data_IF_931826905385
#
_entry.id   IF_931826905385
#
_cell.length_a   1.000
_cell.length_b   1.000
_cell.length_c   1.000
_cell.angle_alpha   90.00
_cell.angle_beta   90.00
_cell.angle_gamma   90.00
#
_symmetry.space_group_name_H-M   'P 1'
#
loop_
_entity.id
_entity.type
_entity.pdbx_description
1 polymer ?
#
# COMPACT_ATOMS: atom_id res chain seq x y z
N UNK A 1 4.04 -16.74 21.11
CA UNK A 1 4.44 -17.65 19.99
C UNK A 1 5.04 -16.11 19.40
N UNK A 2 6.16 -16.46 18.79
CA UNK A 2 7.38 -15.67 17.26
C UNK A 2 6.10 -15.27 16.59
N UNK A 3 5.51 -14.43 16.05
CA UNK A 3 4.85 -13.73 15.46
C UNK A 3 5.23 -13.52 13.85
N UNK A 4 4.72 -14.21 12.43
CA UNK A 4 4.61 -14.38 11.34
C UNK A 4 4.49 -12.69 11.32
N UNK A 5 5.07 -12.38 10.21
CA UNK A 5 4.77 -11.13 9.15
C UNK A 5 4.15 -11.41 8.68
N UNK A 6 2.50 -10.14 8.04
CA UNK A 6 2.29 -10.53 7.45
C UNK A 6 2.55 -9.90 5.85
N UNK A 7 2.22 -10.13 4.65
CA UNK A 7 2.06 -9.13 3.91
C UNK A 7 0.91 -9.62 3.14
N UNK A 8 0.12 -8.23 2.53
CA UNK A 8 -1.03 -8.51 1.70
C UNK A 8 -0.80 -8.19 0.32
N UNK A 9 -1.13 -8.39 -0.67
CA UNK A 9 -1.56 -7.64 -2.17
C UNK A 9 -2.97 -6.96 -1.86
N UNK A 10 -3.46 -6.32 -2.38
CA UNK A 10 -4.02 -5.13 -2.10
C UNK A 10 -6.01 -4.76 -3.12
N UNK A 11 -5.30 -5.32 -4.34
CA UNK A 11 -6.64 -5.40 -5.37
C UNK A 11 -7.19 -6.82 -5.31
N UNK A 12 -8.32 -7.70 -5.08
CA UNK A 12 -8.69 -8.28 -5.06
C UNK A 12 -8.35 -9.42 -4.33
N UNK A 13 -7.10 -8.36 -3.65
CA UNK A 13 -6.82 -9.51 -2.02
C UNK A 13 -7.46 -8.75 -0.75
N UNK A 14 -7.10 -7.67 -0.44
CA UNK A 14 -8.15 -6.83 0.33
C UNK A 14 -9.47 -6.39 -0.33
N UNK A 15 -9.53 -5.63 -1.42
CA UNK A 15 -10.71 -5.15 -1.63
C UNK A 15 -11.09 -6.56 -3.13
N UNK A 16 -12.62 -6.22 -3.03
CA UNK A 16 -13.34 -7.46 -3.43
C UNK A 16 -12.98 -7.46 -5.14
N UNK A 17 -12.32 -6.23 -5.51
CA UNK A 17 -12.28 -5.85 -7.04
C UNK A 17 -11.23 -4.93 -7.10
N UNK A 18 -10.75 -4.87 -8.45
CA UNK A 18 -9.73 -3.94 -9.05
C UNK A 18 -10.13 -2.25 -8.84
N UNK A 19 -9.74 -1.58 -8.16
CA UNK A 19 -9.64 -0.10 -8.04
C UNK A 19 -8.71 0.62 -8.53
N UNK A 20 -7.98 0.12 -9.34
CA UNK A 20 -7.38 1.15 -10.46
C UNK A 20 -8.13 1.98 -11.47
N UNK A 21 -9.09 1.19 -12.26
CA UNK A 21 -10.30 2.32 -12.71
C UNK A 21 -10.70 3.16 -12.10
N UNK A 22 -11.41 2.65 -10.75
CA UNK A 22 -12.16 4.11 -9.56
C UNK A 22 -11.08 5.12 -9.36
N UNK A 23 -10.10 5.01 -8.92
CA UNK A 23 -8.73 5.78 -8.79
C UNK A 23 -8.58 6.94 -10.27
N UNK A 24 -8.73 6.49 -11.47
CA UNK A 24 -8.56 7.06 -12.40
C UNK A 24 -9.90 7.58 -12.39
N UNK A 25 -11.00 7.28 -12.58
CA UNK A 25 -12.02 8.01 -12.71
C UNK A 25 -12.20 9.04 -11.66
N UNK A 26 -12.05 9.07 -10.22
CA UNK A 26 -11.76 9.78 -9.02
C UNK A 26 -10.94 11.25 -9.56
N UNK A 27 -9.90 10.83 -10.04
CA UNK A 27 -8.93 12.01 -10.60
C UNK A 27 -9.46 12.38 -11.79
N UNK A 28 -10.06 11.53 -12.95
CA UNK A 28 -10.43 12.39 -13.83
C UNK A 28 -11.32 13.47 -13.74
N UNK A 29 -12.71 13.03 -12.63
CA UNK A 29 -13.77 13.56 -12.21
C UNK A 29 -13.29 15.22 -11.59
N UNK A 30 -11.96 14.96 -10.80
CA UNK A 30 -11.95 15.79 -10.03
C UNK A 30 -10.51 17.26 -11.04
N UNK A 31 -9.90 16.25 -12.29
CA UNK A 31 -8.90 17.26 -13.41
C UNK A 31 -10.61 17.92 -14.08
N UNK A 32 -11.97 17.56 -14.02
CA UNK A 32 -12.93 18.14 -14.78
C UNK A 32 -13.53 19.49 -13.95
N UNK A 33 -13.81 19.08 -12.50
CA UNK A 33 -14.05 19.90 -12.01
C UNK A 33 -12.95 21.54 -12.15
N UNK A 34 -12.20 21.36 -12.28
CA UNK A 34 -10.60 22.56 -13.15
C UNK A 34 -11.31 22.51 -14.36
N UNK A 35 -11.89 22.00 -14.82
CA UNK A 35 -11.85 22.55 -16.47
C UNK A 35 -11.29 21.43 -17.76
N UNK A 36 -10.26 20.50 -16.75
CA UNK A 36 -9.97 19.60 -17.66
C UNK A 36 -10.77 18.08 -18.22
N UNK A 37 -11.04 18.30 -18.93
CA UNK A 37 -11.28 16.72 -19.40
C UNK A 37 -10.61 15.24 -19.86
N UNK A 38 -10.23 14.88 -19.30
CA UNK A 38 -9.08 14.40 -19.29
C UNK A 38 -9.72 12.40 -19.76
N UNK A 39 -11.22 12.33 -19.67
CA UNK A 39 -11.99 11.19 -19.75
C UNK A 39 -11.50 10.50 -21.57
N UNK A 40 -11.39 11.41 -22.80
CA UNK A 40 -10.93 10.34 -23.65
C UNK A 40 -9.07 10.52 -23.54
N UNK A 41 -8.55 11.15 -22.84
CA UNK A 41 -7.10 10.27 -22.54
C UNK A 41 -7.27 9.02 -21.93
N UNK A 42 -8.19 9.39 -21.15
CA UNK A 42 -8.19 7.80 -20.38
C UNK A 42 -8.70 6.36 -21.32
N UNK A 43 -9.08 6.91 -21.97
CA UNK A 43 -10.17 5.74 -23.24
C UNK A 43 -8.79 5.36 -24.16
N UNK A 44 -8.10 6.33 -24.34
CA UNK A 44 -7.33 6.10 -24.76
C UNK A 44 -5.96 5.29 -24.21
N UNK A 45 -5.36 5.44 -23.27
CA UNK A 45 -4.87 4.43 -22.48
C UNK A 45 -5.21 3.33 -22.07
N UNK A 46 -6.31 2.97 -22.10
CA UNK A 46 -7.07 1.34 -21.79
C UNK A 46 -6.72 1.19 -23.08
N UNK A 47 -7.54 1.28 -24.06
CA UNK A 47 -7.28 1.13 -25.25
C UNK A 47 -5.93 0.49 -25.84
N UNK A 48 -5.01 1.47 -25.49
CA UNK A 48 -3.30 1.12 -26.26
C UNK A 48 -2.80 0.06 -24.72
N UNK A 49 -3.62 0.19 -24.04
CA UNK A 49 -2.69 -1.06 -23.27
C UNK A 49 -3.14 -2.49 -23.37
N UNK A 50 -4.76 -2.43 -23.67
CA UNK A 50 -5.33 -4.01 -24.25
C UNK A 50 -4.59 -4.22 -25.52
N UNK A 51 -4.45 -3.25 -26.42
CA UNK A 51 -3.51 -3.88 -27.93
C UNK A 51 -2.00 -4.20 -27.58
N UNK A 52 -1.21 -3.73 -26.59
CA UNK A 52 -0.10 -3.77 -26.33
C UNK A 52 -0.47 -5.16 -25.81
N UNK A 53 -1.13 -5.48 -24.97
CA UNK A 53 -1.24 -7.09 -23.75
C UNK A 53 -1.39 -7.96 -24.82
N UNK A 54 -2.64 -7.78 -25.97
CA UNK A 54 -2.78 -8.82 -27.07
C UNK A 54 -2.12 -8.94 -28.10
N UNK A 55 -1.20 -8.02 -28.42
CA UNK A 55 -0.24 -8.23 -29.28
C UNK A 55 0.65 -8.76 -28.55
N UNK A 56 1.67 -8.74 -27.19
CA UNK A 56 2.29 -9.45 -26.87
C UNK A 56 2.31 -10.85 -26.04
N UNK A 57 0.75 -10.98 -25.85
CA UNK A 57 0.36 -12.66 -25.82
C UNK A 57 0.30 -13.36 -26.74
N UNK A 58 -0.39 -12.70 -27.88
CA UNK A 58 -0.05 -13.54 -29.46
C UNK A 58 1.25 -13.42 -29.87
N UNK A 59 2.38 -13.00 -29.53
CA UNK A 59 3.61 -13.50 -30.33
C UNK A 59 4.59 -13.89 -29.17
N UNK A 60 3.90 -13.82 -27.55
CA UNK A 60 5.21 -14.69 -26.50
C UNK A 60 5.22 -16.09 -26.71
N UNK A 61 6.31 -17.05 -27.04
CA UNK A 61 6.51 -18.12 -26.99
C UNK A 61 7.24 -18.62 -25.58
N UNK A 62 7.06 -19.67 -25.19
CA UNK A 62 6.35 -20.36 -25.22
C UNK A 62 4.52 -20.10 -25.19
N UNK A 63 3.66 -20.41 -25.45
CA UNK A 63 1.95 -20.31 -25.25
C UNK A 63 1.66 -20.40 -24.18
N UNK A 64 0.30 -20.11 -23.80
CA UNK A 64 -0.46 -20.32 -22.27
C UNK A 64 0.00 -22.06 -22.11
N UNK A 65 -0.55 -22.63 -23.27
CA UNK A 65 -0.69 -24.13 -22.99
C UNK A 65 0.44 -24.68 -23.23
N UNK A 66 1.89 -24.13 -23.66
CA UNK A 66 2.99 -24.63 -24.05
C UNK A 66 3.72 -24.25 -22.67
N UNK A 67 3.95 -23.38 -22.02
CA UNK A 67 4.18 -23.17 -20.33
C UNK A 67 4.14 -24.07 -19.52
N UNK A 68 4.89 -25.07 -18.85
CA UNK A 68 4.35 -26.19 -17.97
C UNK A 68 5.27 -25.91 -16.48
N UNK A 69 5.49 -25.18 -16.51
CA UNK A 69 6.62 -25.12 -14.99
C UNK A 69 6.35 -23.65 -14.94
N UNK A 70 6.75 -23.28 -13.35
CA UNK A 70 7.28 -22.32 -12.75
C UNK A 70 8.03 -21.65 -13.32
N UNK A 71 8.89 -22.09 -13.77
CA UNK A 71 10.06 -21.15 -14.40
C UNK A 71 9.77 -20.30 -15.96
N UNK A 72 9.04 -21.10 -16.31
CA UNK A 72 8.66 -20.87 -18.19
C UNK A 72 7.40 -19.22 -17.83
N UNK A 73 6.44 -19.88 -16.77
CA UNK A 73 5.29 -19.20 -16.29
C UNK A 73 5.95 -17.46 -15.71
N UNK A 74 7.17 -17.70 -14.96
CA UNK A 74 7.87 -16.44 -14.01
C UNK A 74 8.39 -15.61 -15.54
N UNK A 75 9.08 -16.30 -16.52
CA UNK A 75 9.57 -15.87 -17.88
C UNK A 75 8.05 -14.74 -18.09
N UNK A 76 7.20 -15.57 -18.33
CA UNK A 76 6.03 -14.97 -19.16
C UNK A 76 5.75 -13.32 -18.28
N UNK A 77 5.65 -13.53 -17.28
CA UNK A 77 5.04 -12.48 -16.32
C UNK A 77 6.13 -11.22 -15.93
N UNK A 78 7.27 -11.90 -16.23
CA UNK A 78 8.34 -10.66 -16.37
C UNK A 78 8.36 -9.91 -17.58
N UNK A 79 8.25 -10.45 -18.47
CA UNK A 79 8.37 -10.59 -20.09
C UNK A 79 7.07 -9.49 -20.17
N UNK A 80 6.17 -8.77 -19.34
CA UNK A 80 5.46 -7.93 -19.48
C UNK A 80 5.43 -7.00 -18.97
N UNK A 81 6.81 -6.45 -18.53
CA UNK A 81 7.37 -5.35 -18.09
C UNK A 81 7.19 -4.47 -18.69
N UNK A 82 7.78 -4.44 -19.70
CA UNK A 82 7.63 -3.49 -21.12
C UNK A 82 6.28 -3.15 -21.52
N UNK A 83 5.11 -4.14 -21.12
CA UNK A 83 3.85 -3.65 -21.46
C UNK A 83 3.06 -2.72 -20.41
N UNK A 84 3.31 -3.26 -19.15
CA UNK A 84 3.31 -2.57 -18.27
C UNK A 84 3.75 -0.93 -18.05
N UNK A 85 4.79 -1.06 -17.97
CA UNK A 85 6.08 0.16 -17.95
C UNK A 85 5.19 1.32 -18.90
N UNK A 86 4.51 0.61 -20.09
CA UNK A 86 4.27 2.02 -21.52
C UNK A 86 2.96 2.08 -21.06
N UNK A 87 2.08 1.22 -20.12
CA UNK A 87 0.79 1.85 -19.46
C UNK A 87 1.23 3.14 -18.54
N UNK A 88 2.01 2.93 -17.69
CA UNK A 88 2.21 3.47 -16.56
C UNK A 88 3.15 5.01 -17.26
N UNK A 89 3.71 5.00 -18.52
CA UNK A 89 4.39 5.87 -19.16
C UNK A 89 3.38 6.97 -19.32
N UNK A 90 1.89 6.33 -20.17
CA UNK A 90 0.81 6.94 -20.66
C UNK A 90 0.15 7.67 -19.79
N UNK A 91 -0.07 7.11 -18.48
CA UNK A 91 -1.33 7.61 -17.07
C UNK A 91 -0.07 8.96 -17.03
N UNK A 92 1.28 8.63 -16.59
CA UNK A 92 2.31 9.95 -16.04
C UNK A 92 2.17 10.74 -17.35
N UNK A 93 2.34 10.47 -17.88
CA UNK A 93 2.29 11.81 -19.61
C UNK A 93 0.56 12.28 -19.85
N UNK A 94 -0.15 11.80 -19.42
CA UNK A 94 -1.62 12.41 -19.35
C UNK A 94 -1.85 13.30 -18.48
N UNK A 95 -1.34 14.07 -17.63
CA UNK A 95 -1.31 14.90 -16.74
C UNK A 95 -2.98 14.36 -15.91
N UNK A 96 -3.67 13.54 -15.97
CA UNK A 96 -4.75 12.42 -15.03
C UNK A 96 -4.42 13.01 -13.70
N UNK A 97 -2.91 12.34 -13.25
CA UNK A 97 -2.77 12.50 -11.69
C UNK A 97 -1.83 13.98 -11.76
N UNK A 98 -1.62 14.49 -12.50
CA UNK A 98 -0.85 15.65 -12.32
C UNK A 98 -1.77 17.38 -11.06
N UNK A 99 -0.58 17.00 -10.35
CA UNK A 99 -1.46 18.27 -9.32
C UNK A 99 -2.07 17.65 -8.30
N UNK A 100 -2.24 16.09 -8.30
CA UNK A 100 -2.35 15.58 -6.81
C UNK A 100 -1.17 15.16 -6.64
N UNK A 101 -0.49 15.87 -5.48
CA UNK A 101 0.54 15.55 -4.94
C UNK A 101 -0.35 15.10 -3.69
N UNK A 102 0.64 14.41 -2.58
CA UNK A 102 0.07 14.42 -1.16
C UNK A 102 0.43 15.99 -0.81
N UNK A 103 -0.66 16.40 -0.30
CA UNK A 103 -0.93 17.78 0.32
C UNK A 103 0.45 17.77 1.33
N UNK A 104 1.82 18.49 0.66
CA UNK A 104 2.72 17.93 1.27
C UNK A 104 3.23 17.77 2.33
N UNK A 105 3.38 16.49 3.07
CA UNK A 105 3.26 15.95 4.74
C UNK A 105 4.52 17.04 5.30
N UNK A 106 5.25 17.68 4.53
CA UNK A 106 5.98 18.92 5.43
C UNK A 106 5.09 19.95 4.99
N UNK A 107 4.31 20.63 4.02
CA UNK A 107 3.32 21.37 4.06
C UNK A 107 2.01 21.78 4.86
N UNK A 108 1.81 20.23 5.22
CA UNK A 108 0.51 19.93 5.71
C UNK A 108 1.33 20.36 7.63
N UNK A 109 2.24 19.78 7.76
CA UNK A 109 2.68 19.67 8.81
C UNK A 109 3.40 21.17 9.20
N UNK A 110 3.88 21.73 7.91
CA UNK A 110 4.10 23.37 8.29
C UNK A 110 3.08 24.31 8.75
N UNK A 111 1.78 24.04 7.95
CA UNK A 111 0.49 24.85 8.45
C UNK A 111 0.12 24.43 9.94
N UNK A 112 0.22 23.66 10.06
CA UNK A 112 0.28 22.57 11.47
C UNK A 112 1.01 23.61 12.73
N UNK A 113 2.36 23.21 12.28
CA UNK A 113 2.85 24.03 13.18
C UNK A 113 3.38 25.09 12.98
N UNK A 114 2.94 26.18 12.23
CA UNK A 114 2.62 27.88 12.07
C UNK A 114 1.75 27.81 13.12
N UNK A 115 0.30 27.45 12.80
CA UNK A 115 -0.50 27.53 13.59
C UNK A 115 0.02 27.41 15.26
N UNK A 116 0.58 26.43 15.78
CA UNK A 116 0.90 25.89 16.66
C UNK A 116 1.64 27.44 17.28
N UNK A 117 2.82 27.91 16.82
CA UNK A 117 3.93 28.98 16.79
C UNK A 117 3.02 30.31 16.89
N UNK A 118 2.27 30.30 16.16
CA UNK A 118 1.47 31.62 16.33
C UNK A 118 0.72 31.79 17.88
N UNK A 119 0.29 30.55 18.43
CA UNK A 119 -0.53 30.44 19.64
C UNK A 119 0.16 30.19 20.71
N UNK A 120 0.85 30.27 21.14
CA UNK A 120 2.38 29.88 21.91
C UNK A 120 3.55 30.80 22.39
N UNK A 121 3.68 31.05 23.10
CA UNK A 121 5.13 31.94 23.47
C UNK A 121 6.68 31.36 22.49
N UNK A 122 6.83 32.14 21.68
CA UNK A 122 8.40 31.55 21.01
C UNK A 122 9.65 31.62 21.69
N UNK A 123 9.34 32.24 23.12
CA UNK A 123 10.61 32.31 23.85
C UNK A 123 10.53 30.75 24.46
N UNK A 124 9.78 29.88 25.06
CA UNK A 124 9.62 29.13 25.86
C UNK A 124 9.33 27.72 25.38
N UNK A 125 8.48 27.81 23.81
CA UNK A 125 8.08 26.64 23.42
C UNK A 125 9.21 25.60 22.90
N UNK A 126 9.58 24.53 23.00
CA UNK A 126 10.47 23.41 22.82
C UNK A 126 9.70 22.57 21.70
N UNK A 127 10.83 22.02 20.54
CA UNK A 127 10.69 21.03 19.27
C UNK A 127 9.63 20.16 19.86
N UNK A 128 9.58 19.41 21.17
CA UNK A 128 8.85 18.31 21.52
C UNK A 128 7.85 18.46 22.04
N UNK A 129 7.19 19.94 22.32
CA UNK A 129 5.97 20.44 22.72
C UNK A 129 5.14 20.42 21.05
N UNK A 130 5.78 21.22 20.33
CA UNK A 130 5.43 21.55 18.71
C UNK A 130 4.78 20.01 18.61
N UNK A 131 5.51 18.82 18.54
CA UNK A 131 5.37 18.02 18.24
C UNK A 131 4.23 16.73 18.97
N UNK A 132 4.17 17.33 19.56
CA UNK A 132 3.20 16.57 20.86
C UNK A 132 1.83 17.11 20.28
N UNK A 133 2.20 19.08 20.62
CA UNK A 133 1.01 19.43 19.46
C UNK A 133 0.61 19.17 18.46
N UNK A 134 1.25 18.65 17.39
CA UNK A 134 1.22 18.10 16.13
C UNK A 134 0.16 16.94 16.14
N UNK A 135 0.90 15.97 16.30
CA UNK A 135 0.52 14.80 17.07
C UNK A 135 -1.32 14.39 17.44
N UNK A 136 -1.35 15.69 18.55
CA UNK A 136 -2.88 15.88 18.98
C UNK A 136 -3.43 16.26 17.88
N UNK A 137 -3.27 17.29 16.75
CA UNK A 137 -3.83 17.69 15.73
C UNK A 137 -3.87 17.03 15.26
N UNK A 138 -2.99 15.93 14.36
CA UNK A 138 -3.06 15.03 13.17
C UNK A 138 -3.94 13.62 13.81
N UNK A 139 -4.40 13.42 15.36
CA UNK A 139 -4.87 12.57 15.46
C UNK A 139 -3.69 11.26 15.70
N UNK A 140 -2.54 11.41 15.48
CA UNK A 140 -1.63 10.37 15.29
C UNK A 140 -0.60 10.51 16.05
N UNK A 141 -0.06 9.11 17.01
CA UNK A 141 1.36 9.29 17.62
C UNK A 141 2.22 9.33 16.43
N UNK A 142 3.13 10.46 16.45
CA UNK A 142 4.79 10.49 16.03
C UNK A 142 5.92 10.61 16.35
N UNK A 143 6.12 10.12 17.92
CA UNK A 143 6.52 9.57 18.75
C UNK A 143 7.44 8.04 18.35
N UNK A 144 6.30 7.57 17.77
CA UNK A 144 6.92 5.87 16.77
C UNK A 144 6.44 5.78 15.36
N UNK A 145 6.41 6.82 15.03
CA UNK A 145 7.11 6.74 13.54
C UNK A 145 8.48 6.90 13.24
N UNK A 146 8.39 6.51 12.02
CA UNK A 146 9.89 6.17 11.19
C UNK A 146 10.75 7.20 11.51
N UNK A 147 12.20 6.56 11.72
CA UNK A 147 13.37 7.86 11.78
C UNK A 147 13.42 8.54 10.82
N UNK A 148 13.04 8.40 9.42
CA UNK A 148 13.25 9.92 8.05
C UNK A 148 11.88 10.72 8.72
N UNK A 149 10.60 9.93 8.87
CA UNK A 149 9.44 10.87 9.19
C UNK A 149 10.12 12.38 10.56
N UNK A 150 10.55 11.68 11.41
CA UNK A 150 10.90 12.13 12.92
C UNK A 150 12.78 13.33 12.06
N UNK A 151 13.20 13.21 11.34
CA UNK A 151 14.45 13.81 10.71
C UNK A 151 13.57 15.02 10.09
N UNK A 152 12.56 14.63 8.80
CA UNK A 152 11.98 15.53 8.30
C UNK A 152 10.94 16.56 9.44
N UNK A 153 10.33 15.69 10.50
CA UNK A 153 9.84 17.12 11.05
C UNK A 153 10.66 17.70 11.80
N UNK A 154 11.88 16.93 12.68
CA UNK A 154 12.69 18.05 13.53
C UNK A 154 13.40 19.22 12.48
N UNK A 155 13.81 18.73 10.91
CA UNK A 155 14.15 19.74 10.25
C UNK A 155 12.99 21.56 9.56
N UNK A 156 11.60 20.62 9.40
CA UNK A 156 10.82 21.63 9.51
C UNK A 156 10.49 22.26 10.35
N UNK A 157 10.07 21.44 11.70
CA UNK A 157 10.13 22.66 13.16
C UNK A 157 10.89 23.64 13.00
N UNK A 158 12.38 23.10 12.92
CA UNK A 158 13.57 24.01 13.19
C UNK A 158 13.29 25.19 12.31
N UNK A 159 13.14 25.03 10.80
CA UNK A 159 12.87 26.24 9.38
C UNK A 159 11.83 26.69 9.79
N UNK A 160 9.97 26.42 10.71
CA UNK A 160 9.74 27.60 10.96
C UNK A 160 9.48 28.58 12.05
N UNK A 161 10.15 27.98 13.28
CA UNK A 161 10.64 28.73 13.90
C UNK A 161 11.04 29.69 13.79
N UNK A 162 12.28 29.67 12.74
CA UNK A 162 13.09 30.96 12.34
C UNK A 162 12.56 31.84 11.29
N UNK A 163 11.26 30.97 10.33
CA UNK A 163 10.19 32.02 10.12
C UNK A 163 9.22 32.86 10.71
N UNK A 164 9.07 32.47 12.04
CA UNK A 164 8.00 32.53 12.70
C UNK A 164 8.76 34.12 13.82
N UNK A 165 10.41 34.24 14.02
CA UNK A 165 11.17 34.74 15.36
C UNK A 165 11.66 35.75 13.87
N UNK A 166 11.41 35.48 12.65
CA UNK A 166 11.81 36.67 11.80
C UNK A 166 10.78 37.85 11.46
N UNK A 167 9.33 37.18 11.67
CA UNK A 167 7.82 37.69 11.55
C UNK A 167 7.67 38.37 12.58
N UNK A 168 7.74 37.83 13.66
CA UNK A 168 7.43 38.64 15.30
C UNK A 168 8.32 39.84 15.26
N UNK A 169 9.14 40.29 14.41
CA UNK A 169 9.66 41.94 14.03
C UNK A 169 8.93 42.50 13.40
N UNK A 170 7.87 42.58 12.67
CA UNK A 170 6.60 43.40 11.96
C UNK A 170 5.27 43.24 13.05
N UNK A 171 4.60 44.34 12.74
CA UNK A 171 3.38 44.61 13.64
C UNK A 171 2.07 43.72 12.91
N UNK A 172 1.33 43.05 14.15
CA UNK A 172 0.56 41.83 14.00
C UNK A 172 -0.80 42.55 13.49
N UNK A 173 -1.56 41.95 13.59
CA UNK A 173 -3.01 41.41 13.02
C UNK A 173 -3.58 40.77 14.14
N UNK A 174 -4.46 41.04 15.24
CA UNK A 174 -5.14 39.84 15.76
C UNK A 174 -6.33 39.33 15.10
N UNK A 175 -7.17 38.48 15.60
CA UNK A 175 -7.76 37.61 15.44
C UNK A 175 -7.95 36.42 16.27
N UNK A 176 -8.60 36.40 17.71
CA UNK A 176 -9.09 35.21 18.04
C UNK A 176 -9.55 34.05 17.19
N UNK A 177 -9.83 33.02 17.19
CA UNK A 177 -10.74 31.87 16.51
C UNK A 177 -10.78 30.90 17.32
N UNK A 178 -12.07 30.83 18.25
CA UNK A 178 -12.19 29.44 19.23
C UNK A 178 -13.37 28.61 18.39
N UNK A 179 -13.40 27.41 18.46
CA UNK A 179 -14.20 26.02 18.07
C UNK A 179 -13.27 24.60 18.67
N UNK A 180 -13.96 23.82 18.62
CA UNK A 180 -13.05 22.38 19.25
C UNK A 180 -12.90 21.76 17.60
N UNK A 181 -12.11 20.59 17.80
CA UNK A 181 -11.09 20.41 16.07
C UNK A 181 -12.39 19.92 15.14
N UNK A 182 -12.55 20.37 14.24
CA UNK A 182 -13.02 20.00 13.07
C UNK A 182 -11.82 18.77 12.56
N UNK A 183 -12.71 17.30 12.23
CA UNK A 183 -11.66 16.36 11.45
C UNK A 183 -11.11 17.18 10.08
N UNK A 184 -9.61 16.66 9.72
CA UNK A 184 -8.53 17.33 9.14
C UNK A 184 -8.26 16.74 7.85
N UNK A 185 -8.51 17.85 6.67
CA UNK A 185 -8.30 16.84 5.20
C UNK A 185 -6.82 15.82 5.02
N UNK A 186 -6.98 14.38 5.20
CA UNK A 186 -5.54 13.71 4.45
C UNK A 186 -5.61 13.93 2.78
N UNK A 187 -4.12 13.90 2.29
CA UNK A 187 -3.94 14.00 1.25
C UNK A 187 -5.44 13.98 0.37
N UNK A 188 -5.13 14.37 -1.01
CA UNK A 188 -6.54 13.92 -2.02
C UNK A 188 -6.50 12.54 -2.28
N UNK A 189 -5.40 12.17 -2.66
CA UNK A 189 -5.25 10.57 -2.66
C UNK A 189 -5.89 9.68 -1.46
N UNK A 190 -5.31 9.90 -0.53
CA UNK A 190 -6.30 9.48 0.67
C UNK A 190 -7.59 9.53 0.87
N UNK A 191 -8.11 10.82 0.73
CA UNK A 191 -9.45 11.28 0.94
C UNK A 191 -10.08 10.19 -0.11
N UNK A 192 -9.93 10.36 -1.82
CA UNK A 192 -10.51 9.26 -2.86
C UNK A 192 -10.44 7.87 -1.99
N UNK A 193 -9.67 7.43 -1.43
CA UNK A 193 -9.78 6.08 -1.50
C UNK A 193 -10.69 5.79 0.15
N UNK A 194 -11.15 6.66 1.07
CA UNK A 194 -11.89 7.04 2.04
C UNK A 194 -13.52 6.66 1.24
N UNK A 195 -13.48 8.03 0.87
CA UNK A 195 -14.41 8.22 0.00
C UNK A 195 -14.97 7.15 -0.91
N UNK A 196 -14.26 6.66 -1.82
CA UNK A 196 -14.52 5.34 -2.84
C UNK A 196 -15.65 4.56 -1.85
N UNK A 197 -14.48 4.25 -0.31
CA UNK A 197 -15.55 3.08 0.17
C UNK A 197 -16.57 3.73 0.59
N UNK A 198 -17.22 4.91 1.62
CA UNK A 198 -17.64 5.29 1.99
C UNK A 198 -18.98 5.72 0.40
N UNK A 199 -18.65 6.23 -0.54
CA UNK A 199 -19.36 5.69 -1.47
C UNK A 199 -19.77 4.60 -2.49
N UNK A 200 -19.43 3.39 -1.40
CA UNK A 200 -19.58 2.15 -1.89
C UNK A 200 -18.93 1.56 -3.50
N UNK A 201 -17.82 2.39 -3.97
CA UNK A 201 -17.21 2.32 -5.19
C UNK A 201 -16.31 1.24 -4.93
N UNK A 202 -15.45 1.03 -3.65
CA UNK A 202 -14.97 -0.19 -3.19
C UNK A 202 -15.26 -0.96 -1.91
N UNK A 203 -14.82 -2.16 -1.96
CA UNK A 203 -15.59 -2.86 -0.63
C UNK A 203 -14.45 -3.59 0.24
N UNK A 204 -14.48 -3.74 0.81
CA UNK A 204 -13.40 -4.66 1.81
C UNK A 204 -13.86 -6.06 1.34
N UNK A 205 -12.98 -7.10 1.72
CA UNK A 205 -12.91 -8.40 1.31
C UNK A 205 -13.97 -9.35 2.70
N UNK A 206 -14.58 -10.23 2.46
CA UNK A 206 -15.57 -10.35 4.19
C UNK A 206 -14.31 -11.06 5.23
N UNK A 207 -14.59 -10.19 6.32
CA UNK A 207 -13.27 -11.01 7.50
C UNK A 207 -11.85 -10.22 7.71
N UNK A 208 -12.26 -9.20 6.60
CA UNK A 208 -10.91 -8.06 6.40
C UNK A 208 -10.87 -6.97 8.21
N UNK A 209 -11.70 -6.54 8.12
CA UNK A 209 -12.08 -6.16 9.67
C UNK A 209 -11.36 -6.96 10.90
N UNK A 210 -12.26 -7.53 10.91
CA UNK A 210 -11.88 -9.00 11.97
C UNK A 210 -10.08 -9.15 12.19
N UNK A 211 -10.12 -9.67 10.38
CA UNK A 211 -7.82 -10.39 10.55
C UNK A 211 -7.21 -8.64 10.84
N UNK A 212 -7.60 -7.25 10.53
CA UNK A 212 -6.61 -6.47 11.07
C UNK A 212 -6.60 -5.96 12.46
N UNK A 213 -7.94 -6.18 13.28
CA UNK A 213 -8.32 -6.10 14.52
C UNK A 213 -7.57 -7.51 15.44
N UNK A 214 -7.05 -8.77 14.85
CA UNK A 214 -6.70 -9.64 15.16
C UNK A 214 -5.14 -9.45 14.76
N UNK A 215 -4.69 -9.18 13.68
CA UNK A 215 -3.02 -8.31 13.86
C UNK A 215 -2.60 -7.53 13.99
N UNK A 216 -3.14 -6.39 14.72
CA UNK A 216 -3.01 -4.86 15.51
C UNK A 216 -3.05 -5.68 17.15
N UNK A 217 -4.08 -6.35 17.76
CA UNK A 217 -3.96 -6.92 19.09
C UNK A 217 -2.55 -7.69 19.01
N UNK A 218 -2.30 -8.68 18.17
CA UNK A 218 -1.32 -9.22 18.56
C UNK A 218 0.05 -8.48 18.03
N UNK A 219 -0.24 -7.58 17.67
CA UNK A 219 1.68 -6.65 17.35
C UNK A 219 2.21 -7.00 16.49
N UNK A 220 1.42 -7.83 15.52
CA UNK A 220 2.22 -8.51 14.43
C UNK A 220 2.62 -7.61 13.22
N UNK A 221 3.86 -7.43 12.77
CA UNK A 221 4.36 -7.01 11.45
C UNK A 221 3.35 -6.91 10.16
N UNK A 222 2.82 -5.93 9.92
CA UNK A 222 1.68 -6.25 8.48
C UNK A 222 2.01 -4.84 7.86
N UNK A 223 2.09 -5.39 6.45
CA UNK A 223 2.19 -4.56 4.83
C UNK A 223 1.18 -4.82 4.24
N UNK A 224 1.35 -3.90 2.89
CA UNK A 224 0.57 -4.40 1.90
C UNK A 224 1.99 -4.15 0.64
N UNK A 225 1.81 -4.55 -0.76
CA UNK A 225 2.42 -4.63 -1.81
C UNK A 225 1.55 -4.46 -2.87
N UNK A 226 1.84 -3.37 -3.91
CA UNK A 226 0.48 -3.41 -4.63
C UNK A 226 1.12 -2.86 -6.01
N UNK A 227 0.67 -2.85 -6.69
CA UNK A 227 0.81 -2.32 -7.93
C UNK A 227 0.11 -1.36 -8.55
N UNK A 228 -0.35 -1.04 -7.44
CA UNK A 228 -1.59 0.22 -7.54
C UNK A 228 -0.99 1.62 -7.88
N UNK A 229 -1.48 2.57 -8.55
CA UNK A 229 -0.77 3.83 -9.22
C UNK A 229 -0.59 4.48 -7.71
N UNK A 230 -1.82 4.75 -6.70
CA UNK A 230 -1.19 5.78 -5.69
C UNK A 230 -1.48 4.91 -3.81
N UNK A 231 -0.42 4.61 -3.62
CA UNK A 231 0.40 3.93 -2.28
C UNK A 231 -0.75 5.18 -1.78
N UNK A 232 -1.14 6.34 -0.99
CA UNK A 232 -1.63 6.87 -0.36
C UNK A 232 -3.47 7.30 -0.49
N UNK A 233 -4.27 6.65 -1.67
CA UNK A 233 -5.38 5.84 -2.20
C UNK A 233 -5.50 4.96 -1.74
N UNK A 234 -4.37 3.55 -1.42
CA UNK A 234 -4.25 2.46 -1.06
C UNK A 234 -4.31 2.79 0.53
N UNK A 235 -3.42 3.54 1.58
CA UNK A 235 -4.01 3.77 2.54
C UNK A 235 -5.62 4.25 2.80
N UNK A 236 -5.99 5.45 2.23
CA UNK A 236 -7.24 5.40 2.14
C UNK A 236 -8.40 4.73 2.43
N UNK A 237 -8.05 3.73 1.51
CA UNK A 237 -9.25 2.47 1.31
C UNK A 237 -8.85 1.78 2.56
N UNK A 238 -7.90 0.88 2.89
CA UNK A 238 -7.75 0.39 3.36
C UNK A 238 -7.91 0.68 5.16
N UNK A 239 -7.56 2.68 5.81
CA UNK A 239 -8.12 3.41 6.92
C UNK A 239 -9.75 2.72 7.05
N UNK A 240 -10.22 2.93 5.69
CA UNK A 240 -11.73 3.16 5.90
C UNK A 240 -12.23 1.42 6.11
N UNK A 241 -11.77 1.03 5.14
CA UNK A 241 -12.27 -0.56 5.08
C UNK A 241 -11.87 -1.78 6.26
N UNK A 242 -10.56 -1.45 7.32
CA UNK A 242 -9.94 -2.19 7.97
C UNK A 242 -9.13 -1.28 9.14
N UNK A 243 -10.03 -0.52 9.70
CA UNK A 243 -8.95 0.83 11.11
C UNK A 243 -8.23 0.05 11.03
N UNK A 244 -8.04 -1.45 12.02
CA UNK A 244 -6.93 -2.05 12.83
C UNK A 244 -5.56 -2.31 11.78
N UNK A 245 -5.76 -1.69 10.55
CA UNK A 245 -4.55 -1.96 9.76
C UNK A 245 -4.37 -0.63 9.34
N UNK A 246 -4.96 0.56 9.51
CA UNK A 246 -4.36 2.33 9.07
C UNK A 246 -3.27 2.47 9.69
N UNK A 247 -2.64 1.75 10.29
CA UNK A 247 -1.38 2.36 10.16
C UNK A 247 -0.10 0.92 9.94
N UNK A 248 -0.36 0.14 9.00
CA UNK A 248 0.24 -0.98 8.79
C UNK A 248 1.50 -0.12 7.02
N UNK A 249 2.52 -0.68 6.93
CA UNK A 249 3.19 -0.01 5.93
C UNK A 249 2.75 -0.46 4.67
N UNK A 250 2.87 0.38 3.73
CA UNK A 250 2.34 0.55 2.16
C UNK A 250 3.16 0.54 1.53
N UNK A 251 3.35 -0.69 0.43
CA UNK A 251 4.33 -0.18 -0.71
C UNK A 251 3.96 -0.56 -2.17
N UNK A 252 3.60 0.67 -2.41
CA UNK A 252 3.00 0.82 -4.07
C UNK A 252 3.68 1.91 -4.82
N UNK A 253 3.00 2.45 -6.02
CA UNK A 253 3.04 3.41 -6.79
C UNK A 253 3.01 4.96 -6.19
N UNK A 254 3.25 5.53 -6.67
CA UNK A 254 3.40 7.31 -5.96
C UNK A 254 3.57 7.81 -7.25
N UNK A 255 2.15 8.67 -6.89
CA UNK A 255 2.33 9.84 -8.30
C UNK A 255 3.27 10.98 -7.90
N UNK A 256 4.07 11.58 -8.17
CA UNK A 256 4.89 13.00 -8.03
C UNK A 256 3.84 14.08 -8.25
N UNK A 257 4.59 15.46 -7.63
CA UNK A 257 3.58 16.53 -8.39
C UNK A 257 3.37 16.53 -9.37
N UNK A 258 4.07 16.20 -10.85
CA UNK A 258 4.06 16.47 -12.03
C UNK A 258 2.76 15.09 -12.85
N UNK A 259 2.32 14.64 -11.64
CA UNK A 259 2.21 13.25 -12.18
C UNK A 259 2.68 12.11 -12.40
N UNK A 260 3.85 11.92 -12.46
CA UNK A 260 4.75 11.08 -12.72
C UNK A 260 4.77 9.86 -11.22
N UNK A 261 4.11 8.31 -12.27
CA UNK A 261 4.49 7.08 -11.22
C UNK A 261 5.88 6.90 -11.01
N UNK A 262 6.31 6.87 -9.75
CA UNK A 262 7.53 6.00 -9.64
C UNK A 262 7.31 5.13 -8.19
N UNK A 263 8.18 4.33 -7.81
CA UNK A 263 8.39 3.40 -6.76
C UNK A 263 8.11 3.69 -5.66
N UNK A 264 7.52 3.29 -4.38
CA UNK A 264 7.62 4.06 -3.06
C UNK A 264 9.54 3.41 -2.99
N UNK A 265 9.97 4.22 -1.62
CA UNK A 265 11.44 3.87 -1.36
C UNK A 265 11.16 4.04 0.05
N UNK A 266 11.00 2.81 0.68
CA UNK A 266 10.76 2.03 1.93
C UNK A 266 11.59 2.57 2.68
N UNK A 267 12.98 3.08 2.23
CA UNK A 267 14.05 3.42 3.01
C UNK A 267 14.65 5.11 3.38
N UNK A 268 13.35 6.08 2.41
CA UNK A 268 13.89 7.13 2.38
C UNK A 268 14.84 7.54 2.31
N UNK A 269 15.62 6.81 1.49
CA UNK A 269 17.02 7.41 1.10
C UNK A 269 16.91 8.13 0.22
N UNK A 270 15.61 8.58 -0.69
CA UNK A 270 15.71 9.84 -1.56
C UNK A 270 16.16 9.43 -3.33
N UNK A 271 16.03 8.33 -3.33
CA UNK A 271 16.48 7.55 -4.83
C UNK A 271 14.99 7.18 -5.49
N UNK A 272 14.82 7.68 -6.84
CA UNK A 272 13.82 7.21 -7.68
C UNK A 272 13.88 5.51 -7.89
N UNK A 273 13.02 5.23 -7.17
CA UNK A 273 12.84 3.33 -7.16
C UNK A 273 11.90 3.51 -8.34
N UNK A 274 12.14 2.13 -9.39
CA UNK A 274 11.40 1.74 -10.68
C UNK A 274 9.78 1.59 -9.97
N UNK A 275 9.27 1.85 -10.92
CA UNK A 275 7.03 1.00 -10.95
C UNK A 275 7.36 -0.08 -10.80
N UNK A 276 6.07 -0.54 -9.44
CA UNK A 276 5.96 -1.88 -9.17
C UNK A 276 5.08 -2.13 -10.30
N UNK A 277 5.25 -2.94 -11.45
CA UNK A 277 4.09 -3.40 -12.54
C UNK A 277 3.98 -4.89 -12.67
N UNK A 278 5.07 -5.25 -11.94
CA UNK A 278 5.13 -7.12 -12.62
C UNK A 278 5.41 -7.64 -11.22
N UNK A 279 5.25 -8.96 -11.47
CA UNK A 279 5.46 -9.74 -10.32
C UNK A 279 6.71 -9.99 -9.47
N UNK A 280 8.10 -9.37 -10.24
CA UNK A 280 9.49 -9.09 -10.01
C UNK A 280 9.62 -8.12 -9.18
N UNK A 281 8.91 -6.68 -9.20
CA UNK A 281 8.87 -5.76 -9.08
C UNK A 281 7.67 -6.05 -7.57
N UNK A 282 6.89 -6.81 -7.39
CA UNK A 282 6.09 -6.81 -6.27
C UNK A 282 7.37 -8.03 -5.19
N UNK A 283 7.66 -9.19 -6.01
CA UNK A 283 8.97 -9.85 -5.11
C UNK A 283 9.52 -9.34 -4.46
N UNK A 284 10.76 -7.83 -5.14
CA UNK A 284 11.36 -7.18 -4.85
C UNK A 284 10.82 -6.23 -3.92
N UNK A 285 10.00 -5.58 -3.79
CA UNK A 285 9.05 -4.75 -2.73
C UNK A 285 8.44 -5.60 -1.45
N UNK A 286 8.58 -6.69 -1.69
CA UNK A 286 8.11 -7.48 -0.60
C UNK A 286 9.21 -8.13 0.35
N UNK A 287 10.23 -8.25 -0.28
CA UNK A 287 11.94 -8.37 0.07
C UNK A 287 12.87 -7.22 0.68
N UNK A 288 12.03 -6.21 0.19
CA UNK A 288 12.57 -4.80 0.68
C UNK A 288 11.92 -4.37 2.46
N UNK A 289 10.94 -4.67 1.78
CA UNK A 289 9.87 -4.12 3.15
C UNK A 289 10.13 -5.44 4.32
N UNK A 290 10.51 -6.79 4.32
CA UNK A 290 10.79 -7.66 5.24
C UNK A 290 12.18 -7.27 5.86
N UNK A 291 12.85 -7.02 4.57
CA UNK A 291 14.25 -6.73 5.20
C UNK A 291 14.32 -4.94 5.73
N UNK A 292 13.21 -3.97 5.56
CA UNK A 292 12.99 -2.74 6.47
C UNK A 292 12.84 -3.29 7.86
N UNK A 293 11.46 -4.07 7.67
CA UNK A 293 10.98 -4.45 9.25
C UNK A 293 11.96 -5.36 10.44
N UNK A 294 12.86 -6.27 9.56
CA UNK A 294 14.35 -6.78 10.16
C UNK A 294 15.30 -5.34 10.88
N UNK A 295 15.21 -4.74 10.08
CA UNK A 295 16.42 -3.65 11.04
C UNK A 295 15.42 -2.65 11.84
N UNK A 296 14.05 -2.63 11.73
CA UNK A 296 13.60 -1.81 12.97
C UNK A 296 13.43 -2.76 14.32
N UNK A 297 14.25 -4.52 14.05
CA UNK A 297 13.30 -4.99 15.27
C UNK A 297 12.29 -5.53 15.50
N UNK A 298 11.70 -5.51 14.40
CA UNK A 298 10.03 -5.92 14.23
C UNK A 298 9.78 -7.49 13.57
N UNK A 299 10.96 -7.91 13.50
CA UNK A 299 11.12 -9.36 12.89
C UNK A 299 12.38 -9.87 13.39
N UNK A 300 12.69 -11.09 14.31
CA UNK A 300 13.75 -11.36 14.70
C UNK A 300 14.61 -11.79 13.57
N UNK A 301 15.56 -11.91 14.20
CA UNK A 301 16.79 -12.44 13.22
C UNK A 301 16.68 -14.20 12.43
N UNK A 302 17.77 -14.59 11.46
CA UNK A 302 17.45 -15.99 10.77
C UNK A 302 16.70 -17.21 11.82
N UNK A 303 16.40 -17.09 12.38
CA UNK A 303 14.97 -18.30 13.61
C UNK A 303 13.60 -17.91 13.30
N UNK A 304 13.35 -16.60 12.93
CA UNK A 304 12.12 -16.25 12.75
C UNK A 304 11.07 -16.75 11.50
N UNK A 305 9.92 -17.17 11.98
CA UNK A 305 9.08 -17.94 11.70
C UNK A 305 8.80 -17.61 10.45
N UNK A 306 8.83 -17.94 9.08
CA UNK A 306 8.00 -17.89 8.07
C UNK A 306 7.05 -17.09 7.49
N UNK A 307 7.28 -16.03 7.03
CA UNK A 307 6.07 -14.55 6.72
C UNK A 307 5.10 -15.38 5.63
N UNK A 308 3.91 -14.87 6.19
CA UNK A 308 2.57 -14.56 5.10
C UNK A 308 2.72 -13.71 4.10
N UNK A 309 2.02 -14.50 2.88
CA UNK A 309 1.93 -13.70 2.09
C UNK A 309 0.38 -14.47 1.21
N UNK A 310 -0.43 -13.28 1.19
CA UNK A 310 -1.66 -13.11 0.44
C UNK A 310 -1.90 -12.61 -0.70
N UNK A 311 -2.82 -12.99 -2.15
CA UNK A 311 -2.82 -12.62 -3.15
C UNK A 311 -3.49 -13.49 -3.80
N UNK A 312 -4.12 -12.76 -5.58
CA UNK A 312 -5.13 -13.43 -5.75
C UNK A 312 -4.81 -13.62 -7.42
N UNK A 313 -4.05 -12.81 -8.01
CA UNK A 313 -3.57 -12.46 -9.24
C UNK A 313 -2.37 -13.23 -9.73
N UNK A 314 -1.78 -13.57 -11.08
CA UNK A 314 -0.57 -13.64 -11.87
C UNK A 314 0.78 -12.90 -11.13
N UNK A 315 0.22 -11.35 -10.68
CA UNK A 315 1.67 -10.91 -10.67
C UNK A 315 2.01 -11.27 -9.03
N UNK A 316 1.05 -11.76 -8.30
CA UNK A 316 1.69 -12.28 -6.90
C UNK A 316 2.52 -13.43 -7.03
N UNK A 317 2.27 -14.43 -8.03
CA UNK A 317 2.75 -15.56 -8.59
C UNK A 317 4.42 -15.57 -7.64
N UNK A 318 5.52 -14.92 -7.78
CA UNK A 318 6.60 -14.53 -7.36
C UNK A 318 6.92 -14.42 -5.86
N UNK A 319 5.78 -13.64 -5.40
CA UNK A 319 5.47 -13.64 -4.01
C UNK A 319 4.85 -14.54 -3.40
N UNK A 320 4.05 -15.51 -3.72
CA UNK A 320 3.60 -16.59 -3.19
C UNK A 320 4.00 -17.76 -3.46
N UNK A 321 5.30 -18.36 -3.90
CA UNK A 321 6.12 -19.54 -4.72
C UNK A 321 7.62 -19.21 -3.92
N UNK A 322 7.74 -17.68 -3.30
CA UNK A 322 9.00 -17.35 -2.68
C UNK A 322 9.35 -18.64 -1.36
N UNK A 323 11.09 -18.69 -1.62
CA UNK A 323 11.39 -19.56 -0.54
C UNK A 323 11.22 -19.52 0.83
N UNK A 324 11.00 -19.87 1.58
CA UNK A 324 10.31 -19.26 2.99
C UNK A 324 9.50 -18.51 3.64
N UNK A 325 8.32 -18.41 2.14
CA UNK A 325 7.03 -17.70 2.31
C UNK A 325 5.73 -18.71 2.25
N UNK A 326 4.96 -18.38 3.16
CA UNK A 326 3.63 -19.07 3.28
C UNK A 326 2.97 -18.33 2.40
N UNK A 327 2.77 -18.65 1.32
CA UNK A 327 1.46 -18.57 0.55
C UNK A 327 -0.09 -18.60 0.21
N UNK A 328 -0.83 -17.72 0.34
CA UNK A 328 -1.75 -18.34 0.31
C UNK A 328 -2.71 -17.29 -0.95
N UNK A 329 -3.25 -18.15 -1.72
CA UNK A 329 -4.08 -17.62 -3.28
C UNK A 329 -5.64 -17.39 -2.39
N UNK A 330 -5.68 -15.81 -2.58
CA UNK A 330 -7.30 -15.55 -2.21
C UNK A 330 -8.00 -15.37 -3.48
N UNK A 331 -9.37 -16.74 -3.11
CA UNK A 331 -10.12 -16.59 -4.23
C UNK A 331 -11.37 -16.83 -3.98
N UNK A 332 -12.83 -16.71 -4.07
CA UNK A 332 -13.81 -17.23 -3.56
C UNK A 332 -14.47 -18.25 -4.03
N UNK A 333 -14.08 -19.34 -5.08
CA UNK A 333 -14.61 -20.49 -5.20
C UNK A 333 -13.53 -21.33 -5.50
N UNK A 334 -12.40 -20.98 -5.50
CA UNK A 334 -10.70 -21.89 -5.83
C UNK A 334 -10.86 -21.96 -6.90
N UNK A 335 -11.36 -20.96 -8.15
CA UNK A 335 -11.60 -21.62 -9.74
C UNK A 335 -10.64 -20.23 -10.35
N UNK A 336 -9.98 -19.27 -10.03
CA UNK A 336 -9.41 -18.06 -10.61
C UNK A 336 -8.24 -18.36 -11.41
N UNK A 337 -8.20 -17.66 -12.23
CA UNK A 337 -7.14 -17.53 -13.26
C UNK A 337 -5.69 -18.34 -12.77
N UNK A 338 -5.30 -17.79 -11.72
CA UNK A 338 -3.88 -17.61 -10.63
C UNK A 338 -4.30 -19.63 -10.71
N UNK A 339 -5.75 -19.84 -10.09
CA UNK A 339 -5.07 -21.66 -9.74
C UNK A 339 -5.44 -22.32 -10.89
N UNK A 340 -6.05 -21.57 -12.15
CA UNK A 340 -5.78 -22.70 -13.45
C UNK A 340 -4.29 -22.41 -13.84
N UNK A 341 -3.67 -21.57 -13.73
CA UNK A 341 -2.25 -21.95 -13.56
C UNK A 341 -1.37 -22.75 -12.74
N UNK A 342 -1.59 -22.43 -11.72
CA UNK A 342 -0.69 -23.44 -10.55
C UNK A 342 -1.14 -24.95 -10.98
N UNK A 343 -2.16 -25.26 -11.39
CA UNK A 343 -2.59 -25.99 -11.72
C UNK A 343 -1.89 -26.94 -13.10
N UNK A 344 -1.30 -26.35 -14.30
CA UNK A 344 -1.05 -26.40 -15.43
C UNK A 344 0.20 -26.45 -15.43
N UNK A 345 0.71 -25.54 -14.52
CA UNK A 345 2.48 -25.85 -14.10
C UNK A 345 2.69 -26.87 -12.66
N UNK A 346 1.84 -27.76 -12.37
CA UNK A 346 1.97 -28.74 -11.71
C UNK A 346 2.01 -28.24 -10.23
N UNK A 347 1.56 -27.10 -9.71
CA UNK A 347 1.58 -26.69 -8.21
C UNK A 347 0.53 -27.20 -7.74
N UNK A 348 0.71 -27.98 -6.72
CA UNK A 348 -0.12 -28.36 -5.96
C UNK A 348 -0.68 -27.43 -5.13
N UNK A 349 -2.00 -26.31 -5.33
CA UNK A 349 -3.55 -25.97 -4.01
C UNK A 349 -3.73 -26.45 -3.24
N UNK A 350 -3.77 -26.16 -1.77
CA UNK A 350 -4.19 -26.97 -0.50
C UNK A 350 -5.07 -25.70 0.36
N UNK A 351 -6.60 -26.25 0.65
CA UNK A 351 -7.49 -25.38 1.29
C UNK A 351 -6.74 -25.40 2.56
N UNK A 352 -6.83 -23.85 3.22
CA UNK A 352 -5.71 -22.85 4.23
C UNK A 352 -6.24 -24.09 5.36
N UNK A 353 -7.73 -24.70 5.84
CA UNK A 353 -7.73 -25.31 6.59
C UNK A 353 -7.08 -26.44 6.85
N UNK A 354 -6.59 -27.12 5.90
CA UNK A 354 -5.49 -28.46 6.08
C UNK A 354 -4.06 -27.72 5.99
N UNK A 355 -3.92 -26.67 6.64
CA UNK A 355 -2.12 -26.08 7.07
C UNK A 355 -1.73 -26.99 7.73
N UNK A 356 -0.53 -27.45 7.63
CA UNK A 356 0.27 -28.27 8.30
C UNK A 356 1.42 -27.59 8.39
N UNK A 357 2.42 -27.88 9.62
CA UNK A 357 3.60 -26.57 9.77
C UNK A 357 4.86 -27.64 9.20
N UNK A 358 4.70 -28.44 9.31
CA UNK A 358 5.99 -29.65 8.86
C UNK A 358 5.99 -29.95 7.61
N UNK A 359 5.16 -28.77 6.36
CA UNK A 359 5.02 -29.24 5.13
C UNK A 359 5.67 -28.04 4.39
N UNK A 360 6.82 -27.59 4.52
CA UNK A 360 7.43 -26.32 4.28
C UNK A 360 7.35 -26.01 2.71
N UNK A 361 7.03 -26.47 1.85
CA UNK A 361 6.64 -25.88 0.31
C UNK A 361 5.18 -25.67 -0.16
N UNK A 362 3.99 -25.58 0.42
CA UNK A 362 2.66 -26.02 -0.23
C UNK A 362 2.02 -24.41 -0.09
N UNK A 363 1.30 -24.59 -1.29
CA UNK A 363 0.68 -23.10 -1.58
C UNK A 363 -0.70 -23.45 -0.94
N UNK A 364 -1.33 -22.54 -0.61
CA UNK A 364 -2.37 -22.37 0.26
C UNK A 364 -3.60 -21.98 -0.58
N UNK A 365 -4.91 -21.67 -0.48
CA UNK A 365 -5.94 -21.00 -1.00
C UNK A 365 -6.84 -20.75 0.20
N UNK A 366 -7.67 -19.99 0.38
CA UNK A 366 -8.63 -19.37 0.90
C UNK A 366 -9.60 -18.22 0.45
N UNK A 367 -11.23 -18.24 0.49
CA UNK A 367 -12.13 -17.46 0.19
C UNK A 367 -12.28 -16.02 0.41
N UNK A 368 -11.79 -16.18 1.97
CA UNK A 368 -11.71 -14.56 2.84
C UNK A 368 -11.00 -14.65 3.72
N UNK A 369 -10.91 -13.44 4.36
CA UNK A 369 -9.89 -13.26 5.49
C UNK A 369 -10.86 -14.21 6.86
N UNK A 370 -11.92 -14.73 6.58
CA UNK A 370 -12.39 -15.31 8.19
C UNK A 370 -12.17 -16.86 7.68
N UNK A 371 -11.59 -16.70 6.65
CA UNK A 371 -11.89 -18.50 6.64
C UNK A 371 -9.93 -18.68 6.99
N UNK A 372 -9.26 -17.68 6.70
CA UNK A 372 -7.61 -17.81 7.19
C UNK A 372 -7.55 -17.61 8.40
N UNK A 373 -8.24 -16.60 8.99
CA UNK A 373 -8.10 -16.55 10.81
C UNK A 373 -8.89 -18.01 11.45
N UNK A 374 -9.27 -18.91 10.68
CA UNK A 374 -10.21 -20.00 11.12
C UNK A 374 -9.12 -21.21 10.95
N UNK A 375 -8.58 -21.10 10.27
CA UNK A 375 -7.65 -22.25 9.70
C UNK A 375 -6.12 -22.62 10.76
N UNK A 376 -6.16 -24.15 11.06
CA UNK A 376 -4.40 -24.04 11.88
C UNK A 376 -3.55 -23.03 11.80
N UNK A 377 -3.06 -22.14 10.80
CA UNK A 377 -2.53 -21.56 10.27
C UNK A 377 -2.17 -19.95 11.98
N UNK A 378 -3.44 -19.74 12.38
CA UNK A 378 -3.81 -18.92 13.28
C UNK A 378 -4.17 -19.75 14.56
N UNK A 379 -4.08 -21.49 14.97
CA UNK A 379 -4.90 -21.96 15.94
C UNK A 379 -3.81 -21.57 16.75
N UNK A 380 -3.80 -22.02 18.20
CA UNK A 380 -2.94 -22.19 18.84
C UNK A 380 -2.21 -23.92 18.60
N UNK A 381 -1.26 -24.00 18.93
CA UNK A 381 -0.82 -24.98 18.47
C UNK A 381 -0.71 -26.30 20.61
N UNK A 382 -1.40 -26.04 20.94
CA UNK A 382 -1.24 -26.56 22.10
C UNK A 382 -2.95 -27.54 22.28
N UNK A 383 -3.67 -28.09 21.15
CA UNK A 383 -4.29 -28.92 21.02
C UNK A 383 -4.01 -30.07 20.80
N UNK A 384 -2.55 -30.47 20.01
CA UNK A 384 -2.51 -31.82 19.06
C UNK A 384 -1.53 -32.41 19.79
N UNK A 385 -1.06 -32.79 20.68
CA UNK A 385 -0.36 -33.21 21.78
C UNK A 385 -0.70 -33.57 23.38
N UNK A 386 -1.99 -34.76 23.10
CA UNK A 386 -2.37 -35.13 24.15
C UNK A 386 -2.91 -36.72 23.85
#
# INVERSE_FOLDING_TARGET
>A
MTKRPIILDFDGTITTQDTITTLAHLAITHQASHGLNLQPAWGTIVSSYSLDLSSHIAHYHPTVEERKTLKQEIEYYRSLKNVESKSFDRVSASGIFKGFGATDERAQYAAIVDDILASVDLKTVNTRQVRTGLAARLGVDLEGQKWGVQEMLQDLITERFDVANQAAGGPAPSTKIKGPPKAWPLGEWHRFGVDAVMGGLVEGRKGIKEFGNMAAGQGTACGIVSVNFSRDFVRGVVSAVCPGLAGMDVVANVPNAAGVLEGFDVYGKGHPKEVIVTSDGKLAAMKELLGYWRKQGEVNGEEAPHPIYVGDSGTDLECLMEDGVIGIVMTGDGESALMQTFNRIGVKVIPIGEFRESEETSVYWARDFTEIMQSPLFSDSREQIT
#
